data_IF_104864674123
#
_entry.id   IF_104864674123
#
_cell.length_a   1.000
_cell.length_b   1.000
_cell.length_c   1.000
_cell.angle_alpha   90.00
_cell.angle_beta   90.00
_cell.angle_gamma   90.00
#
_symmetry.space_group_name_H-M   'P 1'
#
loop_
_entity.id
_entity.type
_entity.pdbx_description
1 polymer ?
#
# COMPACT_ATOMS: atom_id res chain seq x y z
N UNK A 1 19.11 -56.76 -9.59
CA UNK A 1 19.92 -57.75 -9.93
C UNK A 1 20.54 -57.82 -11.32
N UNK A 2 21.64 -58.42 -11.26
CA UNK A 2 22.36 -58.68 -10.04
C UNK A 2 23.02 -57.55 -9.53
N UNK A 3 23.31 -57.29 -8.38
CA UNK A 3 24.42 -58.48 -7.37
C UNK A 3 25.93 -58.41 -8.41
N UNK A 4 26.71 -58.76 -7.75
CA UNK A 4 26.98 -59.50 -6.36
C UNK A 4 28.54 -58.82 -5.54
N UNK A 5 28.86 -58.74 -3.85
CA UNK A 5 29.47 -59.72 -3.60
C UNK A 5 31.10 -59.50 -3.40
N UNK A 6 31.88 -59.19 -2.04
CA UNK A 6 31.87 -60.44 -0.73
C UNK A 6 32.32 -59.90 0.25
N UNK A 7 31.49 -60.23 1.29
CA UNK A 7 32.34 -60.70 2.94
C UNK A 7 32.54 -62.04 2.93
N UNK A 8 33.48 -62.34 3.94
CA UNK A 8 33.40 -62.70 5.26
C UNK A 8 34.36 -62.66 6.03
N UNK A 9 34.27 -63.38 7.74
CA UNK A 9 33.56 -64.18 8.70
C UNK A 9 34.38 -63.30 10.00
N UNK A 10 33.73 -63.77 11.53
CA UNK A 10 32.53 -64.60 11.63
C UNK A 10 32.85 -65.98 12.64
N UNK A 11 33.32 -65.88 14.04
CA UNK A 11 33.15 -67.57 14.62
C UNK A 11 33.90 -66.53 16.05
N UNK A 12 33.12 -67.39 17.26
CA UNK A 12 32.94 -68.62 17.10
C UNK A 12 33.43 -69.62 18.61
N UNK A 13 32.57 -68.91 19.37
CA UNK A 13 31.79 -69.92 20.55
C UNK A 13 32.83 -71.11 21.25
N UNK A 14 33.13 -70.75 22.97
CA UNK A 14 32.76 -71.94 23.62
C UNK A 14 32.54 -71.45 25.10
N UNK A 15 32.87 -72.36 26.36
CA UNK A 15 32.26 -72.74 27.53
C UNK A 15 33.09 -72.57 28.67
N UNK A 16 32.44 -72.54 29.80
CA UNK A 16 32.91 -73.12 31.42
C UNK A 16 34.40 -72.05 31.63
N UNK A 17 34.48 -71.63 33.12
CA UNK A 17 33.90 -72.88 34.08
C UNK A 17 33.79 -71.65 35.56
N UNK A 18 32.95 -72.38 36.56
CA UNK A 18 32.91 -72.01 38.06
C UNK A 18 34.11 -72.76 38.63
N UNK A 19 34.01 -71.82 40.05
CA UNK A 19 34.06 -72.56 41.51
C UNK A 19 33.18 -72.62 42.12
N UNK A 20 32.52 -73.15 42.99
CA UNK A 20 31.42 -73.23 43.74
C UNK A 20 31.76 -72.98 45.63
N UNK A 21 30.83 -73.29 46.24
CA UNK A 21 31.17 -73.50 47.74
C UNK A 21 31.64 -73.06 49.10
N UNK A 22 31.41 -72.87 50.20
CA UNK A 22 29.71 -73.08 50.85
C UNK A 22 30.00 -72.37 52.21
N UNK A 23 29.07 -71.96 52.72
CA UNK A 23 28.50 -72.63 54.27
C UNK A 23 27.93 -71.39 55.06
N UNK A 24 26.78 -71.88 55.17
CA UNK A 24 25.57 -71.63 56.35
C UNK A 24 25.35 -70.76 57.10
N UNK A 25 23.93 -69.99 56.55
CA UNK A 25 22.81 -69.34 57.99
C UNK A 25 23.03 -69.46 59.42
N UNK A 26 22.35 -68.79 59.93
CA UNK A 26 21.85 -68.66 61.01
C UNK A 26 20.90 -67.35 61.47
N UNK A 27 19.85 -67.60 61.69
CA UNK A 27 18.80 -66.22 61.91
C UNK A 27 19.24 -65.19 63.03
N UNK A 28 18.64 -64.01 62.59
CA UNK A 28 17.57 -63.38 63.41
C UNK A 28 16.51 -62.35 62.98
N UNK A 29 15.21 -62.76 63.10
CA UNK A 29 14.03 -61.36 63.27
C UNK A 29 14.66 -59.69 63.26
N UNK A 30 14.27 -59.24 62.63
CA UNK A 30 14.05 -57.56 62.25
C UNK A 30 12.72 -56.50 62.04
N UNK A 31 11.36 -57.17 62.71
CA UNK A 31 10.37 -56.48 62.78
C UNK A 31 10.41 -55.25 62.77
N UNK A 32 10.80 -54.23 62.07
CA UNK A 32 10.40 -52.62 61.74
C UNK A 32 9.36 -52.31 61.31
N UNK A 33 8.68 -51.18 61.91
CA UNK A 33 7.31 -50.52 61.21
C UNK A 33 7.67 -49.82 60.10
N UNK A 34 7.07 -49.88 58.65
CA UNK A 34 7.07 -48.73 57.72
C UNK A 34 6.68 -47.72 58.10
N UNK A 35 7.68 -46.62 58.07
CA UNK A 35 8.42 -45.18 58.38
C UNK A 35 7.27 -44.55 57.67
N UNK A 36 6.49 -44.16 57.71
CA UNK A 36 5.51 -42.75 57.61
C UNK A 36 5.36 -42.50 56.17
N UNK A 37 4.89 -42.87 55.33
CA UNK A 37 4.61 -42.18 53.92
C UNK A 37 4.38 -40.84 53.99
N UNK A 38 4.51 -40.02 55.23
CA UNK A 38 3.98 -38.69 55.24
C UNK A 38 5.00 -37.23 54.60
N UNK A 39 6.12 -38.22 54.53
CA UNK A 39 7.17 -36.78 53.79
C UNK A 39 7.23 -36.76 52.09
N UNK A 40 7.11 -37.68 51.52
CA UNK A 40 6.97 -38.16 50.34
C UNK A 40 5.66 -37.56 49.69
N UNK A 41 4.72 -37.83 50.44
CA UNK A 41 3.25 -36.72 50.11
C UNK A 41 3.47 -35.27 50.00
N UNK A 42 3.93 -34.92 50.97
CA UNK A 42 4.03 -33.53 51.25
C UNK A 42 5.13 -32.51 50.55
N UNK A 43 5.95 -33.42 49.69
CA UNK A 43 7.35 -33.26 48.59
C UNK A 43 6.37 -33.14 47.41
N UNK A 44 5.56 -34.20 47.17
CA UNK A 44 4.83 -33.86 45.94
C UNK A 44 3.63 -32.91 46.14
N UNK A 45 3.22 -32.71 47.15
CA UNK A 45 2.45 -31.34 47.07
C UNK A 45 3.03 -30.07 46.97
N UNK A 46 4.49 -30.03 47.09
CA UNK A 46 5.16 -28.87 46.91
C UNK A 46 5.32 -29.07 45.68
N UNK A 47 5.73 -30.17 45.25
CA UNK A 47 5.94 -29.84 43.63
C UNK A 47 4.55 -29.76 42.92
N UNK A 48 3.86 -30.35 42.84
CA UNK A 48 2.39 -30.59 42.15
C UNK A 48 2.21 -28.63 42.07
N UNK A 49 2.01 -27.82 43.85
CA UNK A 49 1.79 -26.22 43.90
C UNK A 49 2.91 -25.46 42.86
N UNK A 50 4.01 -25.81 43.15
CA UNK A 50 5.05 -25.30 41.77
C UNK A 50 4.90 -25.42 40.92
N UNK A 51 4.38 -26.17 39.86
CA UNK A 51 4.01 -26.82 38.68
C UNK A 51 2.32 -25.84 38.42
N UNK A 52 1.56 -26.03 39.20
CA UNK A 52 0.14 -25.35 39.20
C UNK A 52 0.68 -23.96 38.58
N UNK A 53 1.88 -23.13 39.47
CA UNK A 53 1.70 -21.98 40.06
C UNK A 53 2.65 -21.66 38.82
N UNK A 54 3.50 -22.43 37.76
CA UNK A 54 3.87 -22.34 36.63
C UNK A 54 3.17 -22.19 35.50
N UNK A 55 1.92 -23.51 35.67
CA UNK A 55 1.31 -23.60 34.43
C UNK A 55 0.10 -22.02 34.71
N UNK A 56 -0.45 -21.80 36.35
CA UNK A 56 -1.50 -20.17 36.07
C UNK A 56 -0.13 -19.38 35.47
N UNK A 57 1.07 -19.03 36.14
CA UNK A 57 1.53 -18.10 35.48
C UNK A 57 2.06 -17.94 33.75
N UNK A 58 2.55 -19.03 33.45
CA UNK A 58 2.52 -19.14 31.63
C UNK A 58 1.23 -18.88 31.15
N UNK A 59 0.00 -19.59 31.93
CA UNK A 59 -1.33 -18.99 31.23
C UNK A 59 -2.13 -17.78 31.76
N UNK A 60 -1.53 -16.80 32.58
CA UNK A 60 -1.56 -15.24 32.45
C UNK A 60 -0.55 -14.84 31.62
N UNK A 61 1.01 -15.25 31.75
CA UNK A 61 1.68 -14.53 31.09
C UNK A 61 0.83 -14.58 29.27
N UNK A 62 0.49 -15.83 28.60
CA UNK A 62 -0.40 -16.15 27.50
C UNK A 62 -0.94 -14.96 26.90
N UNK A 63 -2.23 -14.52 28.12
CA UNK A 63 -3.16 -13.37 28.51
C UNK A 63 -2.67 -12.22 28.12
N UNK A 64 -1.49 -11.62 29.04
CA UNK A 64 -1.17 -10.69 28.84
C UNK A 64 -0.91 -10.94 27.36
N UNK A 65 0.26 -11.63 26.70
CA UNK A 65 0.90 -11.50 25.09
C UNK A 65 -0.69 -10.82 24.17
N UNK A 66 -1.49 -11.97 24.51
CA UNK A 66 -2.54 -11.65 24.01
C UNK A 66 -3.67 -10.63 23.70
N UNK A 67 -3.85 -9.93 24.93
CA UNK A 67 -3.89 -8.30 25.29
C UNK A 67 -3.32 -7.36 25.40
N UNK A 68 -2.04 -7.23 25.42
CA UNK A 68 -0.57 -6.37 24.93
C UNK A 68 0.45 -7.19 24.33
N UNK A 69 -0.02 -7.13 22.75
CA UNK A 69 0.88 -7.97 22.14
C UNK A 69 2.56 -6.75 22.05
N UNK A 70 2.56 -5.79 22.36
CA UNK A 70 3.44 -4.61 22.04
C UNK A 70 4.40 -5.18 23.35
N UNK A 71 3.99 -5.94 24.82
CA UNK A 71 5.24 -6.43 25.67
C UNK A 71 5.07 -7.57 25.47
N UNK A 72 4.42 -8.61 24.64
CA UNK A 72 4.91 -9.79 24.05
C UNK A 72 6.17 -10.00 22.78
N UNK A 73 6.79 -10.69 21.93
CA UNK A 73 7.55 -11.09 21.35
C UNK A 73 7.39 -10.67 20.07
N UNK A 74 6.51 -10.33 19.39
CA UNK A 74 6.24 -9.15 18.45
C UNK A 74 6.68 -7.76 18.66
N UNK A 75 6.06 -7.20 19.93
CA UNK A 75 6.59 -5.88 20.03
C UNK A 75 7.95 -5.51 19.86
N UNK A 76 9.00 -6.80 20.79
CA UNK A 76 10.59 -6.84 20.96
C UNK A 76 10.64 -6.72 19.53
N UNK A 77 10.17 -7.21 18.76
CA UNK A 77 10.61 -7.84 17.28
C UNK A 77 10.50 -7.12 16.42
N UNK A 78 9.35 -5.81 16.42
CA UNK A 78 9.02 -4.77 15.78
C UNK A 78 10.25 -3.74 16.12
N UNK A 79 10.29 -3.45 16.95
CA UNK A 79 11.25 -2.75 17.63
C UNK A 79 12.77 -2.61 17.43
N UNK A 80 12.86 -3.94 17.45
CA UNK A 80 14.65 -4.23 16.89
C UNK A 80 14.29 -3.88 15.13
N UNK A 81 13.36 -3.92 14.65
CA UNK A 81 13.18 -3.65 13.08
C UNK A 81 13.47 -2.83 12.87
N UNK A 82 12.33 -1.82 13.63
CA UNK A 82 12.91 0.12 13.48
C UNK A 82 13.87 0.77 13.91
N UNK A 83 14.34 0.26 14.61
CA UNK A 83 15.99 0.67 15.70
C UNK A 83 17.13 0.07 14.35
N UNK A 84 17.03 -1.16 13.42
CA UNK A 84 17.99 -1.41 12.97
C UNK A 84 17.73 -0.73 11.57
N UNK A 85 16.49 -0.21 11.17
CA UNK A 85 16.06 0.34 9.95
C UNK A 85 16.52 2.08 10.50
N UNK A 86 16.22 2.50 11.15
CA UNK A 86 16.69 3.98 11.53
C UNK A 86 18.49 3.77 11.62
N UNK A 87 19.07 2.97 12.53
CA UNK A 87 20.48 3.08 12.44
C UNK A 87 21.24 2.65 11.29
N UNK A 88 20.79 2.24 10.52
CA UNK A 88 21.23 2.25 9.03
C UNK A 88 20.62 3.31 8.10
N UNK A 89 19.29 3.77 8.13
CA UNK A 89 19.05 5.25 7.45
C UNK A 89 19.99 5.94 7.66
N UNK A 90 20.24 6.77 9.22
CA UNK A 90 20.90 7.85 10.11
C UNK A 90 22.11 7.48 9.57
N UNK A 91 22.71 6.74 8.90
CA UNK A 91 24.12 6.57 8.24
C UNK A 91 24.54 6.76 6.74
N UNK A 92 23.36 6.83 6.05
CA UNK A 92 23.33 6.76 5.09
C UNK A 92 23.75 8.57 4.07
N UNK A 93 24.96 8.30 3.52
CA UNK A 93 24.59 9.97 3.19
C UNK A 93 23.94 10.76 2.33
N UNK A 94 22.85 10.39 2.15
CA UNK A 94 21.54 10.99 1.53
C UNK A 94 20.71 11.28 2.22
N UNK A 95 20.50 10.83 3.72
CA UNK A 95 19.82 11.28 4.55
C UNK A 95 20.09 12.52 5.24
N UNK A 96 18.97 12.91 6.07
CA UNK A 96 19.43 14.59 6.84
C UNK A 96 18.66 13.98 7.97
N UNK A 97 17.93 13.32 8.21
CA UNK A 97 17.41 12.82 9.78
C UNK A 97 16.71 11.97 9.68
N UNK A 98 16.09 10.88 10.76
CA UNK A 98 15.29 10.17 10.89
C UNK A 98 14.46 10.11 11.78
N UNK A 99 13.27 9.77 11.94
CA UNK A 99 12.28 9.66 13.32
C UNK A 99 11.45 8.36 13.09
N UNK A 100 11.77 7.17 14.23
CA UNK A 100 11.31 6.24 14.23
C UNK A 100 9.51 6.97 15.08
N UNK A 101 8.62 7.08 14.31
CA UNK A 101 7.42 7.57 14.79
C UNK A 101 6.42 6.58 15.15
N UNK A 102 5.95 5.48 14.83
CA UNK A 102 5.78 4.43 15.16
C UNK A 102 6.54 2.75 15.02
N UNK A 103 6.45 2.17 16.57
CA UNK A 103 7.08 0.59 16.78
C UNK A 103 6.35 -0.15 17.54
N UNK A 104 4.96 -0.61 16.92
CA UNK A 104 4.49 -2.01 18.10
C UNK A 104 3.42 -3.14 17.45
N UNK A 105 3.13 -3.77 18.63
CA UNK A 105 2.43 -4.79 18.27
C UNK A 105 0.99 -4.63 18.66
N UNK A 106 0.01 -4.67 17.61
CA UNK A 106 -1.40 -4.01 18.86
C UNK A 106 -2.52 -5.68 18.25
N UNK A 107 -3.52 -5.34 18.21
CA UNK A 107 -4.35 -6.63 17.53
C UNK A 107 -4.62 -7.08 16.05
N UNK A 108 -4.54 -5.71 15.55
CA UNK A 108 -4.89 -5.73 13.74
C UNK A 108 -3.58 -5.88 13.26
N UNK A 109 -2.21 -5.49 13.88
CA UNK A 109 -0.94 -6.34 13.04
C UNK A 109 0.21 -5.37 14.02
N UNK A 110 1.12 -5.35 13.37
CA UNK A 110 2.71 -5.21 13.55
C UNK A 110 3.55 -4.21 12.77
N UNK A 111 3.59 -3.42 13.22
CA UNK A 111 4.26 -2.29 12.27
C UNK A 111 5.16 -1.26 12.72
N UNK A 112 6.10 -0.76 12.00
CA UNK A 112 6.99 0.42 12.07
C UNK A 112 6.79 1.69 10.68
N UNK A 113 6.50 2.67 11.48
CA UNK A 113 6.56 3.60 10.90
C UNK A 113 7.81 4.44 10.97
N UNK A 114 8.51 5.10 10.28
CA UNK A 114 9.67 6.13 9.95
C UNK A 114 9.45 7.00 8.95
N UNK A 115 9.58 8.29 9.66
CA UNK A 115 9.60 9.24 8.59
C UNK A 115 11.17 9.75 8.43
N UNK A 116 11.67 9.96 7.27
CA UNK A 116 12.97 10.49 6.88
C UNK A 116 13.03 11.65 5.89
N UNK A 117 13.87 12.51 6.59
CA UNK A 117 14.60 13.93 5.42
C UNK A 117 15.45 13.33 4.89
N UNK A 118 15.14 13.06 3.23
CA UNK A 118 16.41 12.89 2.73
C UNK A 118 17.02 14.52 2.01
N UNK A 119 18.23 14.30 1.79
CA UNK A 119 19.09 15.67 1.00
C UNK A 119 18.12 16.02 -0.39
N UNK A 120 17.99 17.44 -0.37
CA UNK A 120 17.86 18.13 -1.70
C UNK A 120 18.26 17.25 -2.57
N UNK A 121 17.68 16.98 -3.98
CA UNK A 121 18.12 16.58 -5.24
C UNK A 121 18.97 14.73 -4.78
N UNK A 122 18.54 14.22 -3.72
CA UNK A 122 18.66 13.04 -4.08
C UNK A 122 17.88 11.95 -5.17
N UNK A 123 18.51 11.71 -5.82
CA UNK A 123 17.90 11.16 -7.12
C UNK A 123 17.16 9.40 -6.86
N UNK A 124 16.03 9.26 -8.20
CA UNK A 124 15.44 8.06 -7.70
C UNK A 124 16.16 6.54 -7.48
N UNK A 125 17.59 6.98 -8.25
CA UNK A 125 18.21 5.53 -8.19
C UNK A 125 18.84 5.40 -6.91
N UNK A 126 19.31 6.52 -6.17
CA UNK A 126 19.06 6.50 -4.81
C UNK A 126 18.77 6.11 -4.17
N UNK A 127 17.72 6.53 -3.85
CA UNK A 127 16.10 6.13 -2.99
C UNK A 127 15.77 4.63 -3.40
N UNK A 128 15.93 4.16 -4.37
CA UNK A 128 15.25 3.07 -4.69
C UNK A 128 16.87 2.06 -4.16
N UNK A 129 17.95 2.49 -3.68
CA UNK A 129 19.34 1.39 -3.12
C UNK A 129 18.87 1.50 -1.86
N UNK A 130 18.53 2.85 -1.20
CA UNK A 130 18.12 3.20 0.47
C UNK A 130 17.09 2.45 0.43
N UNK A 131 16.01 2.58 -0.05
CA UNK A 131 15.32 1.29 0.24
C UNK A 131 15.55 0.01 0.54
N UNK A 132 15.80 -0.39 -0.72
CA UNK A 132 16.28 -1.75 -1.09
C UNK A 132 17.79 -2.08 -0.03
N UNK A 133 18.60 -1.33 0.65
CA UNK A 133 19.49 -1.48 1.69
C UNK A 133 18.95 -1.65 2.76
N UNK A 134 18.03 -0.13 3.22
CA UNK A 134 17.18 -0.45 4.48
C UNK A 134 16.57 -1.65 4.50
N UNK A 135 15.35 -2.24 3.80
CA UNK A 135 14.67 -3.71 4.41
C UNK A 135 16.20 -5.00 4.35
N UNK A 136 17.46 -4.49 3.75
CA UNK A 136 18.23 -5.65 4.26
C UNK A 136 19.14 -5.42 5.31
N UNK A 137 18.90 -4.36 6.04
CA UNK A 137 19.53 -3.94 6.91
C UNK A 137 18.27 -4.18 8.41
N UNK A 138 17.01 -4.03 7.97
CA UNK A 138 16.06 -4.24 9.02
C UNK A 138 15.49 -6.02 9.78
N UNK A 139 15.68 -6.51 8.25
CA UNK A 139 14.98 -7.59 8.14
C UNK A 139 15.70 -9.16 8.37
N UNK A 140 16.92 -8.31 7.39
CA UNK A 140 18.14 -9.72 6.99
C UNK A 140 18.22 -9.47 5.88
N UNK A 141 19.03 -10.70 5.54
CA UNK A 141 18.80 -11.72 4.13
C UNK A 141 17.74 -12.97 4.28
N UNK A 142 17.08 -13.02 3.59
CA UNK A 142 15.87 -14.26 3.54
C UNK A 142 15.01 -14.16 4.86
N UNK A 143 15.06 -12.96 5.32
CA UNK A 143 13.75 -13.24 6.85
C UNK A 143 12.51 -13.88 5.91
N UNK A 144 11.99 -14.89 7.24
CA UNK A 144 10.63 -15.19 7.35
C UNK A 144 9.60 -13.95 8.03
N UNK A 145 10.52 -12.97 8.33
CA UNK A 145 9.77 -12.05 9.26
C UNK A 145 8.39 -11.12 8.34
N UNK A 146 7.98 -11.78 7.29
CA UNK A 146 7.25 -10.84 6.21
C UNK A 146 5.71 -10.46 7.20
N UNK A 147 5.86 -10.73 8.16
CA UNK A 147 3.98 -10.58 8.93
C UNK A 147 4.25 -8.96 10.20
N UNK A 148 5.40 -8.62 9.59
CA UNK A 148 5.39 -7.12 10.00
C UNK A 148 6.02 -5.98 8.94
N UNK A 149 4.95 -4.98 9.38
CA UNK A 149 4.91 -3.85 8.24
C UNK A 149 6.41 -2.92 8.26
N UNK A 150 6.48 -1.87 7.39
CA UNK A 150 8.06 -1.29 7.63
C UNK A 150 7.72 0.08 6.39
N UNK A 151 7.04 0.92 7.04
CA UNK A 151 6.44 2.11 6.28
C UNK A 151 7.76 3.11 6.44
N UNK A 152 8.24 3.13 5.18
CA UNK A 152 9.37 4.48 5.38
C UNK A 152 8.71 5.97 4.44
N UNK A 153 8.32 6.64 5.38
CA UNK A 153 8.07 7.82 4.46
C UNK A 153 8.82 8.57 4.47
N UNK A 154 9.44 9.16 2.89
CA UNK A 154 10.42 9.86 2.58
C UNK A 154 9.49 11.01 1.83
N UNK A 155 10.51 12.28 2.65
CA UNK A 155 10.58 13.56 2.18
C UNK A 155 11.82 14.41 1.68
N UNK A 156 11.53 14.95 0.88
CA UNK A 156 12.68 15.71 -0.14
C UNK A 156 12.12 16.82 -1.28
N UNK A 157 13.12 17.20 -1.20
CA UNK A 157 12.90 17.99 -2.63
C UNK A 157 13.65 17.39 -3.95
N UNK A 158 13.29 17.12 -5.21
CA UNK A 158 14.10 17.19 -6.47
C UNK A 158 13.52 17.33 -7.57
N UNK A 159 14.59 18.35 -7.95
CA UNK A 159 14.11 19.21 -9.07
C UNK A 159 13.69 20.27 -9.04
N UNK A 160 13.33 21.04 -7.96
CA UNK A 160 12.13 21.56 -7.57
C UNK A 160 10.51 21.00 -7.06
N UNK A 161 10.46 19.97 -7.39
CA UNK A 161 9.72 19.36 -6.95
C UNK A 161 9.46 18.97 -5.66
N UNK A 162 8.56 18.93 -4.81
CA UNK A 162 8.58 18.86 -3.11
C UNK A 162 7.56 17.56 -3.17
N UNK A 163 9.02 16.24 -2.81
CA UNK A 163 7.93 15.03 -2.62
C UNK A 163 7.73 14.48 -1.67
N UNK A 164 6.94 13.96 -0.99
CA UNK A 164 6.53 13.18 0.39
C UNK A 164 5.87 11.58 -0.01
N UNK A 165 6.86 10.97 -0.33
CA UNK A 165 6.09 9.66 -0.46
C UNK A 165 6.42 8.02 0.72
N UNK A 166 5.52 7.40 0.85
CA UNK A 166 5.28 6.00 1.62
C UNK A 166 5.37 4.47 1.36
N UNK A 167 6.67 4.08 1.77
CA UNK A 167 7.11 2.65 0.94
C UNK A 167 6.99 1.67 1.90
N UNK A 168 5.79 0.44 2.31
CA UNK A 168 6.42 -0.56 2.83
C UNK A 168 7.68 -1.38 2.56
N UNK A 169 8.42 -1.09 3.58
CA UNK A 169 9.56 -1.67 2.89
C UNK A 169 9.53 -3.35 3.57
N UNK A 170 8.48 -4.04 4.03
CA UNK A 170 8.50 -5.42 3.82
C UNK A 170 8.32 -5.99 2.60
N UNK A 171 7.68 -5.10 1.68
CA UNK A 171 6.95 -5.39 0.41
C UNK A 171 8.40 -5.45 -0.76
N UNK A 172 9.27 -7.06 -1.28
CA UNK A 172 9.74 -6.04 -2.25
C UNK A 172 9.30 -7.44 -3.40
N UNK A 173 9.46 -6.87 -4.83
CA UNK A 173 10.41 -5.88 -5.11
C UNK A 173 9.78 -4.66 -6.19
N UNK A 174 8.39 -4.74 -6.15
CA UNK A 174 7.35 -3.56 -7.34
C UNK A 174 8.10 -1.89 -6.85
N UNK A 175 8.28 -1.66 -5.41
CA UNK A 175 8.42 -0.71 -4.82
C UNK A 175 9.90 0.33 -6.07
N UNK A 176 10.81 -0.60 -6.53
CA UNK A 176 11.80 0.25 -6.79
C UNK A 176 11.54 0.41 -8.45
N UNK A 177 10.29 -0.12 -8.81
CA UNK A 177 9.67 0.11 -10.69
C UNK A 177 8.89 1.48 -10.30
N UNK A 178 7.68 0.94 -9.49
CA UNK A 178 7.32 2.53 -9.27
C UNK A 178 7.70 3.28 -8.88
N UNK A 179 8.62 3.83 -7.47
CA UNK A 179 9.54 5.05 -7.47
C UNK A 179 10.27 5.52 -8.71
N UNK A 180 10.85 5.07 -9.42
CA UNK A 180 11.36 5.49 -10.77
C UNK A 180 10.56 5.99 -11.56
N UNK A 181 9.44 5.12 -11.52
CA UNK A 181 8.44 5.59 -12.96
C UNK A 181 7.58 6.88 -12.67
N UNK A 182 7.58 6.86 -11.31
CA UNK A 182 6.78 8.63 -10.71
C UNK A 182 7.51 9.18 -10.49
N UNK A 183 8.82 9.77 -10.17
CA UNK A 183 9.77 10.41 -9.88
C UNK A 183 10.19 10.91 -11.65
N UNK A 184 10.17 10.25 -12.76
CA UNK A 184 10.18 11.21 -13.89
C UNK A 184 9.72 12.45 -14.19
N UNK A 185 8.21 12.32 -13.47
CA UNK A 185 7.42 13.78 -13.11
C UNK A 185 8.10 14.69 -12.74
N UNK A 186 9.12 14.84 -11.74
CA UNK A 186 9.94 15.32 -11.19
C UNK A 186 10.86 16.44 -11.95
N UNK A 187 10.82 17.83 -11.45
CA UNK A 187 11.00 18.54 -12.56
C UNK A 187 9.95 19.46 -13.16
N UNK A 188 9.24 18.52 -13.40
CA UNK A 188 7.82 19.55 -14.12
C UNK A 188 6.59 19.67 -12.65
N UNK A 189 6.47 18.50 -12.38
CA UNK A 189 5.94 18.41 -11.18
C UNK A 189 6.16 19.39 -10.28
N UNK A 190 4.81 19.74 -9.37
CA UNK A 190 4.94 21.23 -7.86
C UNK A 190 4.97 20.11 -7.04
N UNK A 191 4.39 18.74 -6.98
CA UNK A 191 4.27 17.69 -5.53
C UNK A 191 3.76 16.81 -6.02
N UNK A 192 4.80 15.87 -5.35
CA UNK A 192 4.22 13.90 -5.87
C UNK A 192 4.24 13.82 -4.13
N UNK A 193 3.15 13.13 -4.00
CA UNK A 193 2.41 12.28 -2.71
C UNK A 193 1.84 11.30 -2.74
N UNK A 194 1.73 10.29 -1.41
CA UNK A 194 0.96 9.60 -1.44
C UNK A 194 -0.15 9.81 -0.29
N UNK A 195 -1.14 10.04 -0.89
CA UNK A 195 -2.49 10.66 -0.16
C UNK A 195 -3.06 9.56 -0.19
N UNK A 196 -4.31 9.13 0.84
CA UNK A 196 -5.54 7.90 0.98
C UNK A 196 -5.22 6.36 0.17
N UNK A 197 -4.14 6.34 0.41
CA UNK A 197 -3.03 4.97 -0.55
C UNK A 197 -3.04 5.13 -1.62
N UNK A 198 -3.48 6.22 -2.26
CA UNK A 198 -2.80 6.74 -3.87
C UNK A 198 -2.11 7.64 -4.23
N UNK A 199 -1.30 7.88 -5.38
CA UNK A 199 0.39 8.06 -5.41
C UNK A 199 -0.80 9.32 -6.43
N UNK A 200 -0.75 10.73 -5.75
CA UNK A 200 -1.07 11.96 -6.15
C UNK A 200 0.25 12.85 -7.17
N UNK A 201 0.17 13.50 -8.09
CA UNK A 201 1.08 14.56 -9.06
C UNK A 201 0.54 15.62 -9.01
N UNK A 202 0.73 16.96 -8.34
CA UNK A 202 0.00 18.21 -8.54
C UNK A 202 1.14 18.86 -9.42
N UNK A 203 1.10 19.23 -10.85
CA UNK A 203 1.84 20.29 -11.38
C UNK A 203 1.19 21.65 -11.15
N UNK A 204 0.31 22.14 -10.28
CA UNK A 204 -0.21 23.42 -9.94
C UNK A 204 -0.58 24.15 -10.98
N UNK A 205 0.06 25.63 -11.59
CA UNK A 205 -0.52 26.72 -12.30
C UNK A 205 0.72 26.29 -13.30
N UNK A 206 -0.02 26.19 -14.63
CA UNK A 206 0.46 25.61 -15.44
C UNK A 206 0.28 26.81 -16.78
N UNK A 207 1.59 27.02 -17.73
CA UNK A 207 0.79 27.53 -19.39
C UNK A 207 0.97 26.72 -20.39
N UNK A 208 1.40 25.63 -19.94
CA UNK A 208 1.08 24.60 -21.25
C UNK A 208 0.49 23.34 -20.22
N UNK A 209 -0.09 22.05 -21.07
CA UNK A 209 0.36 20.76 -20.33
C UNK A 209 1.34 20.19 -20.16
N UNK A 210 2.10 19.85 -19.12
CA UNK A 210 3.23 19.22 -18.89
C UNK A 210 3.07 17.64 -19.84
N UNK A 211 4.60 17.86 -19.93
CA UNK A 211 5.06 16.82 -20.80
C UNK A 211 5.46 15.33 -20.08
N UNK A 212 4.85 15.03 -19.29
CA UNK A 212 4.66 14.23 -18.10
C UNK A 212 3.35 13.70 -17.94
N UNK A 213 2.51 14.71 -18.00
CA UNK A 213 1.27 14.68 -17.84
C UNK A 213 0.13 13.42 -17.94
N UNK A 214 0.79 12.84 -19.27
CA UNK A 214 0.34 11.28 -19.15
C UNK A 214 1.53 10.45 -19.44
N UNK A 215 2.53 10.32 -19.27
CA UNK A 215 3.02 9.07 -19.11
C UNK A 215 2.61 8.31 -18.58
N UNK A 216 2.82 6.90 -18.23
CA UNK A 216 2.14 5.89 -17.32
C UNK A 216 2.76 6.40 -16.12
N UNK A 217 2.13 5.94 -14.95
CA UNK A 217 3.05 6.02 -13.65
C UNK A 217 2.36 4.31 -12.75
N UNK A 218 2.35 4.77 -11.20
CA UNK A 218 1.47 3.97 -10.24
C UNK A 218 0.15 3.24 -10.85
N UNK A 219 -0.05 2.06 -10.82
CA UNK A 219 -1.75 2.11 -11.46
C UNK A 219 -2.97 2.92 -10.23
N UNK A 220 -4.03 3.26 -10.72
CA UNK A 220 -4.77 4.09 -9.65
C UNK A 220 -4.46 5.43 -9.36
N UNK A 221 -3.09 5.83 -9.94
CA UNK A 221 -2.66 7.46 -9.50
C UNK A 221 -3.51 8.62 -10.35
N UNK A 222 -3.10 9.66 -9.52
CA UNK A 222 -3.95 10.63 -9.68
C UNK A 222 -3.19 11.75 -10.39
N UNK A 223 -3.02 12.69 -11.71
CA UNK A 223 -2.09 13.61 -11.92
C UNK A 223 -3.28 14.68 -11.86
N UNK A 224 -2.59 15.64 -11.81
CA UNK A 224 -3.49 17.05 -11.67
C UNK A 224 -2.94 18.52 -12.28
N UNK A 225 -3.26 19.07 -12.97
CA UNK A 225 -3.09 20.72 -13.35
C UNK A 225 -3.88 21.90 -13.03
N UNK A 226 -3.79 23.11 -13.46
CA UNK A 226 -4.58 24.14 -13.65
C UNK A 226 -3.84 24.84 -14.73
N UNK A 227 -4.82 25.03 -15.26
CA UNK A 227 -4.18 25.99 -16.94
C UNK A 227 -5.47 26.85 -17.44
N UNK A 228 -5.65 28.10 -17.69
CA UNK A 228 -6.67 29.26 -17.98
C UNK A 228 -7.83 29.39 -16.70
N UNK A 229 -7.58 28.55 -15.60
CA UNK A 229 -8.65 28.51 -14.87
C UNK A 229 -9.14 26.88 -14.35
N UNK A 230 -9.38 26.41 -15.62
CA UNK A 230 -9.76 25.26 -15.38
C UNK A 230 -8.76 23.82 -14.68
N UNK A 231 -9.20 23.82 -13.84
CA UNK A 231 -8.51 22.49 -13.08
C UNK A 231 -8.23 20.86 -13.87
N UNK A 232 -7.41 20.52 -14.49
CA UNK A 232 -7.57 18.81 -15.07
C UNK A 232 -7.15 18.13 -14.00
N UNK A 233 -8.09 17.14 -14.12
CA UNK A 233 -7.78 15.98 -12.89
C UNK A 233 -7.40 14.73 -14.00
N UNK A 234 -6.79 14.06 -13.91
CA UNK A 234 -7.04 12.33 -14.79
C UNK A 234 -6.16 11.50 -13.87
N UNK A 235 -7.20 10.44 -13.86
CA UNK A 235 -6.67 9.29 -13.01
C UNK A 235 -6.58 7.82 -13.65
N UNK A 236 -5.11 7.01 -13.24
CA UNK A 236 -5.06 6.08 -14.55
C UNK A 236 -5.46 4.72 -14.11
N UNK A 237 -5.74 3.81 -14.98
CA UNK A 237 -6.39 2.52 -14.87
C UNK A 237 -5.13 1.59 -13.82
N UNK A 238 -6.09 0.54 -14.24
CA UNK A 238 -5.39 -0.76 -13.43
C UNK A 238 -3.76 -1.37 -14.16
N UNK A 239 -3.53 -0.59 -14.93
CA UNK A 239 -2.48 -0.31 -15.86
C UNK A 239 -1.19 0.63 -15.82
N UNK A 240 -1.33 1.52 -15.04
CA UNK A 240 -1.17 2.84 -14.94
C UNK A 240 -0.96 3.95 -15.88
N UNK A 241 -2.23 3.26 -17.46
CA UNK A 241 -2.46 4.08 -18.01
C UNK A 241 -3.37 5.17 -17.42
N UNK A 242 -3.06 6.52 -18.67
CA UNK A 242 -4.12 7.54 -18.89
C UNK A 242 -4.55 7.66 -19.77
N UNK A 243 -6.19 7.89 -19.74
CA UNK A 243 -6.78 8.58 -20.98
C UNK A 243 -6.23 9.87 -21.90
N UNK A 244 -6.21 10.32 -23.24
CA UNK A 244 -5.97 11.03 -24.23
C UNK A 244 -7.00 12.06 -25.16
N UNK A 245 -7.97 12.43 -24.05
CA UNK A 245 -8.84 13.58 -24.55
C UNK A 245 -8.01 14.42 -25.01
N UNK A 246 -8.23 15.37 -26.00
CA UNK A 246 -7.81 16.48 -26.45
C UNK A 246 -8.03 17.83 -25.52
N UNK A 247 -7.24 17.49 -24.59
CA UNK A 247 -7.45 18.82 -23.31
C UNK A 247 -7.28 20.17 -23.31
N UNK A 248 -6.15 20.88 -24.67
CA UNK A 248 -6.21 22.00 -24.96
C UNK A 248 -7.34 22.71 -25.40
N UNK A 249 -8.22 21.69 -26.39
CA UNK A 249 -9.21 22.05 -26.60
C UNK A 249 -10.33 22.06 -26.34
N UNK A 250 -10.16 20.93 -25.07
CA UNK A 250 -11.49 20.81 -24.32
C UNK A 250 -11.31 22.14 -23.18
N UNK A 251 -10.37 22.98 -22.14
CA UNK A 251 -9.89 23.59 -21.67
C UNK A 251 -10.71 25.06 -22.78
N UNK A 252 -10.10 25.10 -23.42
CA UNK A 252 -10.63 26.35 -24.71
C UNK A 252 -11.82 26.40 -24.99
N UNK A 253 -12.70 25.36 -25.04
CA UNK A 253 -14.53 25.02 -25.38
C UNK A 253 -15.02 25.00 -24.02
N UNK A 254 -14.93 24.39 -22.95
CA UNK A 254 -15.19 24.72 -21.74
C UNK A 254 -15.13 27.02 -20.89
N UNK A 255 -13.89 26.98 -21.57
CA UNK A 255 -13.48 28.53 -21.14
C UNK A 255 -14.44 29.30 -21.98
N UNK A 256 -14.98 29.08 -22.85
CA UNK A 256 -16.22 29.56 -23.72
C UNK A 256 -17.67 30.01 -22.52
N UNK A 257 -17.62 28.79 -21.92
CA UNK A 257 -18.83 29.15 -21.32
C UNK A 257 -18.58 29.53 -19.96
N UNK A 258 -17.34 29.33 -19.10
CA UNK A 258 -16.29 29.88 -17.90
C UNK A 258 -15.30 30.43 -18.17
N UNK A 259 -14.92 31.39 -17.37
CA UNK A 259 -13.74 31.31 -16.84
C UNK A 259 -12.88 30.45 -15.51
N UNK A 260 -13.31 29.98 -15.22
CA UNK A 260 -13.08 28.99 -13.90
C UNK A 260 -14.47 27.46 -13.71
N UNK A 261 -13.54 25.60 -13.88
CA UNK A 261 -14.30 24.97 -13.71
C UNK A 261 -13.79 23.61 -13.43
N UNK A 262 -13.80 22.29 -13.53
CA UNK A 262 -13.17 20.98 -13.18
C UNK A 262 -13.19 20.16 -14.64
N UNK A 263 -12.10 19.50 -14.73
CA UNK A 263 -12.12 18.47 -16.24
C UNK A 263 -11.60 17.23 -14.95
N UNK A 264 -12.36 16.22 -14.95
CA UNK A 264 -11.92 15.27 -14.62
C UNK A 264 -11.98 13.94 -15.16
N UNK A 265 -11.02 12.77 -15.12
CA UNK A 265 -10.69 11.49 -16.21
C UNK A 265 -10.63 10.52 -15.29
N UNK A 266 -11.59 9.53 -15.10
CA UNK A 266 -11.19 8.46 -14.58
C UNK A 266 -11.68 6.90 -15.14
N UNK A 267 -11.17 6.33 -15.43
CA UNK A 267 -11.62 5.00 -16.29
C UNK A 267 -12.57 5.45 -17.57
N UNK A 268 -12.44 6.02 -18.33
CA UNK A 268 -12.97 6.38 -19.94
C UNK A 268 -14.62 7.19 -19.16
N UNK A 269 -14.62 7.55 -18.21
CA UNK A 269 -15.73 8.52 -18.02
C UNK A 269 -14.78 9.98 -17.96
N UNK A 270 -15.15 11.40 -18.82
CA UNK A 270 -14.80 12.56 -18.65
C UNK A 270 -15.78 13.47 -17.92
N UNK A 271 -15.70 14.17 -17.15
CA UNK A 271 -16.61 15.01 -16.36
C UNK A 271 -16.31 16.29 -16.16
N UNK A 272 -16.63 17.04 -17.07
CA UNK A 272 -16.52 18.61 -16.62
C UNK A 272 -17.87 19.19 -16.22
N UNK A 273 -16.73 20.00 -15.24
CA UNK A 273 -18.25 20.97 -13.98
C UNK A 273 -17.95 22.47 -14.02
N UNK A 274 -18.14 23.31 -13.99
CA UNK A 274 -18.58 24.35 -13.56
C UNK A 274 -18.77 25.50 -15.30
N UNK A 275 -19.46 24.89 -16.09
CA UNK A 275 -19.44 25.19 -17.01
C UNK A 275 -20.67 26.46 -17.50
N UNK A 276 -21.85 26.83 -16.37
CA UNK A 276 -22.17 27.98 -16.10
C UNK A 276 -21.97 28.75 -14.89
N UNK A 277 -21.80 30.20 -15.18
CA UNK A 277 -21.71 31.35 -14.14
C UNK A 277 -22.83 32.23 -13.73
N UNK A 278 -24.18 31.78 -14.85
CA UNK A 278 -25.71 32.91 -14.39
C UNK A 278 -25.89 31.99 -13.25
N UNK A 279 -27.25 32.90 -13.19
CA UNK A 279 -27.64 32.71 -11.48
C UNK A 279 -29.34 31.37 -11.93
N UNK A 280 -29.76 31.53 -13.27
CA UNK A 280 -30.06 30.01 -13.54
C UNK A 280 -29.31 28.69 -13.28
N UNK A 281 -28.17 28.74 -13.85
CA UNK A 281 -27.30 28.05 -14.39
C UNK A 281 -27.64 26.67 -14.64
N UNK A 282 -28.99 26.57 -15.74
CA UNK A 282 -29.14 25.92 -17.09
C UNK A 282 -28.54 25.76 -17.49
N UNK A 283 -27.82 24.28 -18.04
CA UNK A 283 -27.27 24.01 -19.15
C UNK A 283 -27.27 23.93 -20.50
N UNK A 284 -27.24 24.83 -20.76
CA UNK A 284 -27.46 25.54 -22.49
C UNK A 284 -26.53 24.68 -23.18
N UNK A 285 -27.53 24.66 -24.59
CA UNK A 285 -26.72 23.91 -25.33
C UNK A 285 -25.56 24.52 -25.84
N UNK A 286 -25.31 25.80 -26.12
CA UNK A 286 -24.82 26.91 -26.11
C UNK A 286 -23.10 26.68 -25.34
N UNK A 287 -23.49 26.68 -23.88
CA UNK A 287 -22.54 26.46 -23.09
C UNK A 287 -21.76 24.82 -22.90
N UNK A 288 -22.47 24.20 -23.64
CA UNK A 288 -22.58 22.39 -23.56
C UNK A 288 -21.52 21.71 -24.98
N UNK A 289 -22.25 22.18 -25.85
CA UNK A 289 -22.28 21.62 -27.23
C UNK A 289 -20.56 21.63 -27.88
N UNK A 290 -20.02 23.27 -27.65
CA UNK A 290 -18.14 23.05 -27.67
C UNK A 290 -17.90 22.17 -27.21
N UNK A 291 -17.65 21.40 -26.11
CA UNK A 291 -17.55 20.34 -25.08
C UNK A 291 -17.58 19.28 -25.47
N UNK A 292 -18.80 18.83 -25.96
CA UNK A 292 -19.17 17.50 -26.61
C UNK A 292 -18.56 17.61 -28.06
N UNK A 293 -18.59 18.57 -28.72
CA UNK A 293 -17.93 18.78 -30.05
C UNK A 293 -16.71 18.03 -30.12
N UNK A 294 -15.80 18.76 -29.18
CA UNK A 294 -14.39 18.84 -28.78
C UNK A 294 -13.88 16.96 -28.69
N UNK A 295 -15.16 16.35 -28.19
CA UNK A 295 -14.46 15.17 -28.24
C UNK A 295 -15.85 13.99 -28.53
N UNK A 296 -16.30 14.49 -30.07
CA UNK A 296 -17.49 13.95 -30.58
C UNK A 296 -17.04 12.48 -31.37
N UNK A 297 -15.82 12.01 -31.64
CA UNK A 297 -15.42 10.75 -31.37
C UNK A 297 -15.21 9.70 -30.29
N UNK A 298 -15.83 10.05 -29.93
CA UNK A 298 -15.59 9.15 -28.19
C UNK A 298 -14.88 7.86 -28.26
N UNK A 299 -14.40 7.29 -29.01
CA UNK A 299 -13.80 6.10 -29.07
C UNK A 299 -12.18 6.45 -29.53
N UNK A 300 -12.39 7.44 -30.33
CA UNK A 300 -10.72 7.76 -30.69
C UNK A 300 -10.01 8.49 -29.49
N UNK A 301 -10.92 9.32 -28.98
CA UNK A 301 -10.84 9.99 -27.30
C UNK A 301 -10.62 9.10 -26.25
N UNK A 302 -10.71 7.82 -26.55
CA UNK A 302 -10.67 6.75 -25.19
C UNK A 302 -11.79 6.84 -23.95
N UNK A 303 -13.01 7.36 -24.62
CA UNK A 303 -14.04 8.20 -23.30
C UNK A 303 -15.25 6.93 -23.71
N UNK A 304 -15.57 6.24 -22.32
CA UNK A 304 -17.16 5.25 -22.62
C UNK A 304 -18.14 6.25 -22.37
N UNK A 305 -17.75 7.53 -21.59
CA UNK A 305 -18.88 8.24 -20.84
C UNK A 305 -18.50 10.01 -20.62
N UNK A 306 -19.31 10.76 -20.62
CA UNK A 306 -18.96 12.38 -20.58
C UNK A 306 -20.25 12.29 -20.00
N UNK A 307 -19.54 13.47 -19.18
CA UNK A 307 -20.28 14.29 -18.11
C UNK A 307 -20.58 15.27 -17.72
N UNK A 308 -21.77 16.33 -18.14
CA UNK A 308 -21.40 17.68 -17.68
C UNK A 308 -22.20 18.48 -16.50
N UNK A 309 -21.87 19.15 -15.99
CA UNK A 309 -22.44 19.69 -14.89
C UNK A 309 -22.40 21.56 -14.73
N UNK A 310 -23.04 22.36 -14.07
CA UNK A 310 -22.85 23.58 -13.30
C UNK A 310 -22.03 23.57 -12.81
N UNK A 311 -22.36 22.92 -11.92
CA UNK A 311 -21.62 23.46 -10.39
C UNK A 311 -19.93 23.29 -10.17
N UNK A 312 -18.87 24.56 -9.45
CA UNK A 312 -17.70 24.23 -8.90
C UNK A 312 -17.71 23.38 -8.21
N UNK A 313 -16.58 22.50 -8.25
CA UNK A 313 -16.65 21.34 -7.09
C UNK A 313 -15.60 21.91 -5.90
N UNK A 314 -16.71 22.86 -5.49
CA UNK A 314 -15.92 24.04 -3.65
C UNK A 314 -16.82 23.04 -2.58
N UNK A 315 -17.77 22.32 -3.05
CA UNK A 315 -18.69 21.06 -2.64
C UNK A 315 -18.09 20.05 -2.03
N UNK A 316 -18.25 19.20 -1.27
CA UNK A 316 -17.61 17.46 -1.44
C UNK A 316 -19.32 16.60 -1.93
N UNK A 317 -20.12 17.17 -2.72
CA UNK A 317 -21.02 16.57 -3.52
C UNK A 317 -21.13 17.44 -4.63
N UNK A 318 -21.02 17.57 -5.57
CA UNK A 318 -21.93 17.62 -7.43
C UNK A 318 -23.09 17.12 -7.21
N UNK A 319 -24.28 17.53 -6.53
CA UNK A 319 -25.36 17.01 -6.76
C UNK A 319 -25.94 16.70 -7.98
N UNK A 320 -27.32 16.22 -8.16
CA UNK A 320 -27.79 15.91 -9.31
C UNK A 320 -28.77 16.84 -9.82
N UNK A 321 -28.97 17.13 -11.38
CA UNK A 321 -28.89 16.37 -12.23
C UNK A 321 -27.11 16.84 -13.01
N UNK A 322 -26.99 15.48 -13.58
CA UNK A 322 -25.77 15.59 -14.12
C UNK A 322 -26.34 15.35 -15.69
N UNK A 323 -26.09 16.47 -16.46
CA UNK A 323 -26.40 15.48 -17.94
C UNK A 323 -25.08 14.51 -18.35
N UNK A 324 -25.48 13.52 -18.97
CA UNK A 324 -24.50 12.55 -19.44
C UNK A 324 -24.94 11.31 -20.65
N UNK A 325 -23.58 11.72 -21.18
CA UNK A 325 -23.94 10.95 -22.42
C UNK A 325 -22.86 9.47 -22.57
N UNK A 326 -23.42 8.64 -23.36
CA UNK A 326 -22.57 7.37 -22.98
C UNK A 326 -22.17 7.42 -24.90
N UNK A 327 -20.96 6.69 -25.15
CA UNK A 327 -20.21 5.77 -25.80
C UNK A 327 -20.95 5.03 -26.68
N UNK A 328 -21.18 4.83 -28.10
CA UNK A 328 -21.91 3.69 -28.70
C UNK A 328 -21.12 3.82 -30.00
N UNK A 329 -20.50 2.52 -30.36
CA UNK A 329 -19.77 2.85 -31.92
C UNK A 329 -19.00 4.19 -32.20
N UNK A 330 -18.36 4.99 -31.60
CA UNK A 330 -17.73 5.92 -31.58
C UNK A 330 -18.76 7.68 -31.74
N UNK A 331 -20.02 7.59 -31.48
CA UNK A 331 -20.55 8.50 -31.22
C UNK A 331 -21.42 8.50 -30.09
N UNK A 332 -21.75 9.64 -29.55
CA UNK A 332 -22.44 10.13 -28.08
C UNK A 332 -24.09 9.41 -28.32
N UNK A 333 -24.57 9.10 -27.21
CA UNK A 333 -25.95 9.18 -27.39
C UNK A 333 -26.19 9.23 -25.99
N UNK A 334 -27.74 9.90 -25.68
CA UNK A 334 -28.46 10.60 -24.77
C UNK A 334 -28.15 9.07 -23.45
N UNK A 335 -28.23 9.73 -22.09
CA UNK A 335 -27.97 8.48 -21.16
C UNK A 335 -29.54 8.26 -20.07
N UNK A 336 -29.80 9.39 -20.53
CA UNK A 336 -31.58 9.37 -20.00
C UNK A 336 -32.76 10.03 -20.46
N UNK A 337 -33.34 9.14 -20.42
CA UNK A 337 -35.46 9.37 -20.74
C UNK A 337 -35.54 11.01 -19.86
N UNK A 338 -37.11 10.79 -20.82
CA UNK A 338 -37.98 11.96 -20.01
C UNK A 338 -37.59 13.24 -20.41
N UNK A 339 -37.19 14.22 -19.80
CA UNK A 339 -36.52 15.70 -20.20
C UNK A 339 -35.39 15.67 -20.07
N UNK A 340 -34.43 15.33 -19.08
CA UNK A 340 -33.13 14.91 -19.57
C UNK A 340 -32.76 14.59 -20.81
N UNK A 341 -33.27 13.46 -21.03
CA UNK A 341 -33.01 13.17 -22.55
C UNK A 341 -33.24 13.76 -23.61
N UNK A 342 -34.22 14.76 -23.39
CA UNK A 342 -34.48 15.53 -24.79
C UNK A 342 -33.53 17.16 -24.81
N UNK A 343 -33.11 17.38 -23.69
CA UNK A 343 -32.16 18.23 -23.28
C UNK A 343 -30.40 18.02 -23.90
N UNK A 344 -30.10 16.50 -23.41
CA UNK A 344 -28.74 16.01 -23.84
C UNK A 344 -29.07 15.50 -25.22
N UNK A 345 -30.60 15.02 -25.96
CA UNK A 345 -30.48 15.06 -27.17
C UNK A 345 -30.34 16.50 -28.20
N UNK A 346 -30.79 17.30 -27.52
CA UNK A 346 -30.85 19.07 -28.03
C UNK A 346 -29.21 19.15 -28.12
N UNK A 347 -28.62 19.09 -27.09
CA UNK A 347 -27.37 19.16 -27.11
C UNK A 347 -26.01 18.63 -27.93
N UNK A 348 -26.58 17.43 -27.98
CA UNK A 348 -26.13 16.31 -29.24
C UNK A 348 -25.87 16.92 -30.64
N UNK A 349 -27.31 16.91 -30.91
CA UNK A 349 -27.61 18.01 -31.97
C UNK A 349 -27.05 19.27 -32.32
N UNK A 350 -27.13 20.19 -31.22
CA UNK A 350 -26.17 21.29 -31.52
C UNK A 350 -24.54 20.98 -31.75
N UNK A 351 -24.23 20.16 -31.15
CA UNK A 351 -22.76 19.77 -31.07
C UNK A 351 -22.65 19.26 -32.53
N UNK A 352 -23.17 18.65 -33.05
CA UNK A 352 -23.61 18.59 -34.86
C UNK A 352 -23.63 19.38 -35.87
N UNK A 353 -23.49 20.66 -35.85
CA UNK A 353 -23.47 21.97 -35.77
C UNK A 353 -22.51 22.35 -36.25
N UNK A 354 -21.45 22.27 -35.43
CA UNK A 354 -20.29 23.03 -35.17
C UNK A 354 -19.17 22.41 -36.13
#
# INVERSE_FOLDING_TARGET
MPDEQTTPERGGAQSEEAPATDSSNEASVGRRKPSSGRSAGWWAIRVMLVILVLIIGSFVYLIDITLHPDSGPEGFKVRRIASAAEKHLSKDPNVVSVTVINASADIGGTEADLDVRLKDDTSADAVADLLASTHTAAFGKNSPDTNINLYVTLSWTLHGTSIKTTYDCAGRPDLLRTARQDLTTAGEAKTIDITGGRLNIDYGQVTAIPTTFLQPSAPRSTKTFTMNGWKVTSTSNADGQFSNPPFDQLITAAGQASPTGTIDLDNGTLSVTGLVTDDTKDLTPEATAPVVHTVADCQSAGLTTLQLNNWATDTNSVADPWLTFTCNNGTWTPQHDGSTGQDEATILNKAAEL
#
